data_IF_148274056849
#
_entry.id   IF_148274056849
#
_cell.length_a   1.000
_cell.length_b   1.000
_cell.length_c   1.000
_cell.angle_alpha   90.00
_cell.angle_beta   90.00
_cell.angle_gamma   90.00
#
_symmetry.space_group_name_H-M   'P 1'
#
loop_
_entity.id
_entity.type
_entity.pdbx_description
1 polymer ?
#
# COMPACT_ATOMS: atom_id res chain seq x y z
N UNK A 1 -38.92 83.28 -54.82
CA UNK A 1 -39.28 82.35 -53.70
C UNK A 1 -39.15 80.89 -53.75
N UNK A 2 -37.81 80.74 -53.53
CA UNK A 2 -37.52 78.99 -53.54
C UNK A 2 -35.98 78.81 -52.45
N UNK A 3 -35.61 79.77 -51.95
CA UNK A 3 -34.79 79.46 -51.09
C UNK A 3 -35.25 79.68 -49.61
N UNK A 4 -36.35 79.78 -49.03
CA UNK A 4 -36.66 79.87 -47.61
C UNK A 4 -38.06 78.85 -47.50
N UNK A 5 -38.05 78.26 -48.60
CA UNK A 5 -38.81 76.54 -48.40
C UNK A 5 -37.55 76.02 -48.33
N UNK A 6 -36.53 75.60 -48.72
CA UNK A 6 -35.66 74.73 -48.50
C UNK A 6 -34.96 74.32 -47.35
N UNK A 7 -35.07 75.69 -46.59
CA UNK A 7 -34.20 75.67 -45.01
C UNK A 7 -35.49 75.43 -44.25
N UNK A 8 -36.60 75.70 -44.45
CA UNK A 8 -37.94 75.17 -43.55
C UNK A 8 -37.83 73.48 -44.03
N UNK A 9 -37.16 73.00 -44.71
CA UNK A 9 -37.42 71.54 -45.01
C UNK A 9 -35.92 70.97 -44.64
N UNK A 10 -35.05 71.76 -44.61
CA UNK A 10 -33.99 71.16 -43.57
C UNK A 10 -34.21 71.34 -42.26
N UNK A 11 -34.72 71.98 -41.73
CA UNK A 11 -35.07 72.40 -40.44
C UNK A 11 -35.73 71.13 -39.58
N UNK A 12 -36.67 70.80 -40.37
CA UNK A 12 -37.72 69.81 -40.61
C UNK A 12 -37.38 68.37 -40.56
N UNK A 13 -35.92 68.24 -41.41
CA UNK A 13 -35.38 67.06 -41.64
C UNK A 13 -34.15 66.63 -40.68
N UNK A 14 -33.71 67.51 -39.86
CA UNK A 14 -32.84 67.73 -38.92
C UNK A 14 -33.78 67.39 -37.38
N UNK A 15 -34.78 67.81 -37.44
CA UNK A 15 -35.81 68.02 -35.91
C UNK A 15 -35.94 66.13 -36.29
N UNK A 16 -36.66 65.82 -36.99
CA UNK A 16 -36.68 64.34 -37.30
C UNK A 16 -35.77 63.58 -36.78
N UNK A 17 -34.76 63.48 -38.14
CA UNK A 17 -33.22 63.04 -37.31
C UNK A 17 -33.08 63.11 -35.78
N UNK A 18 -32.94 64.08 -35.74
CA UNK A 18 -32.48 64.00 -33.97
C UNK A 18 -34.16 63.42 -33.55
N UNK A 19 -35.14 63.65 -33.59
CA UNK A 19 -36.27 62.71 -32.71
C UNK A 19 -35.87 61.62 -33.13
N UNK A 20 -35.72 60.56 -34.39
CA UNK A 20 -35.47 59.32 -34.25
C UNK A 20 -34.36 59.09 -33.52
N UNK A 21 -33.15 59.52 -33.63
CA UNK A 21 -31.46 58.95 -32.78
C UNK A 21 -31.93 59.03 -31.52
N UNK A 22 -32.75 60.18 -30.91
CA UNK A 22 -33.30 60.60 -29.71
C UNK A 22 -34.02 59.53 -29.17
N UNK A 23 -35.07 58.96 -29.73
CA UNK A 23 -36.31 58.15 -29.50
C UNK A 23 -36.37 56.67 -29.67
N UNK A 24 -35.06 56.23 -30.33
CA UNK A 24 -34.02 55.11 -30.65
C UNK A 24 -33.46 54.36 -29.83
N UNK A 25 -32.48 56.05 -28.98
CA UNK A 25 -31.70 55.41 -27.70
C UNK A 25 -32.68 55.43 -26.85
N UNK A 26 -33.77 56.31 -26.56
CA UNK A 26 -34.84 56.45 -25.27
C UNK A 26 -35.06 54.89 -25.17
N UNK A 27 -35.43 54.42 -26.54
CA UNK A 27 -36.17 53.31 -26.68
C UNK A 27 -35.70 52.01 -26.49
N UNK A 28 -34.65 52.02 -26.68
CA UNK A 28 -33.38 51.18 -25.92
C UNK A 28 -33.63 51.07 -24.71
N UNK A 29 -33.54 52.24 -23.88
CA UNK A 29 -33.05 52.67 -22.78
C UNK A 29 -34.69 52.50 -22.13
N UNK A 30 -35.54 52.43 -22.52
CA UNK A 30 -37.14 52.18 -21.90
C UNK A 30 -37.37 50.83 -22.09
N UNK A 31 -36.80 50.00 -23.10
CA UNK A 31 -36.96 48.56 -23.20
C UNK A 31 -36.18 47.95 -22.41
N UNK A 32 -34.93 48.10 -22.26
CA UNK A 32 -34.36 47.68 -20.46
C UNK A 32 -34.54 48.09 -19.32
N UNK A 33 -35.00 49.32 -19.26
CA UNK A 33 -35.78 50.19 -17.81
C UNK A 33 -37.15 49.51 -17.80
N UNK A 34 -38.00 48.69 -18.73
CA UNK A 34 -39.29 48.60 -18.84
C UNK A 34 -39.91 47.25 -19.74
N UNK A 35 -38.89 46.53 -19.86
CA UNK A 35 -38.98 45.81 -20.46
C UNK A 35 -39.63 44.09 -19.49
N UNK A 36 -39.85 43.13 -20.23
CA UNK A 36 -40.66 41.85 -19.34
C UNK A 36 -39.32 41.52 -18.62
N UNK A 37 -38.37 41.49 -18.53
CA UNK A 37 -37.44 40.87 -18.10
C UNK A 37 -36.38 41.18 -16.72
N UNK A 38 -36.86 42.82 -16.48
CA UNK A 38 -36.52 42.94 -15.16
C UNK A 38 -36.11 42.48 -13.83
N UNK A 39 -37.24 41.23 -13.68
CA UNK A 39 -37.34 40.84 -12.57
C UNK A 39 -36.45 39.28 -12.09
N UNK A 40 -35.80 38.88 -13.68
CA UNK A 40 -35.04 38.02 -14.39
C UNK A 40 -33.57 37.85 -14.22
N UNK A 41 -32.63 37.14 -13.31
CA UNK A 41 -31.00 37.49 -13.01
C UNK A 41 -30.42 37.27 -14.77
N UNK A 42 -29.43 38.06 -14.82
CA UNK A 42 -28.48 38.14 -16.08
C UNK A 42 -28.06 36.73 -16.67
N UNK A 43 -27.41 36.84 -18.01
CA UNK A 43 -26.50 35.52 -18.28
C UNK A 43 -25.31 35.42 -17.52
N UNK A 44 -24.67 34.74 -17.11
CA UNK A 44 -23.41 34.99 -16.35
C UNK A 44 -23.56 35.21 -14.57
N UNK A 45 -24.73 34.57 -13.76
CA UNK A 45 -25.08 34.59 -12.48
C UNK A 45 -25.23 33.76 -12.42
N UNK A 46 -24.44 33.30 -11.10
CA UNK A 46 -24.49 32.36 -10.39
C UNK A 46 -24.76 31.81 -8.83
N UNK A 47 -25.06 31.15 -8.36
CA UNK A 47 -24.80 30.33 -6.99
C UNK A 47 -24.20 29.43 -6.65
N UNK A 48 -23.18 29.06 -6.06
CA UNK A 48 -22.07 27.85 -6.29
C UNK A 48 -22.33 27.53 -7.24
N UNK A 49 -22.07 26.12 -7.79
CA UNK A 49 -22.39 25.41 -9.04
C UNK A 49 -23.61 25.85 -10.17
N UNK A 50 -24.22 26.38 -9.36
CA UNK A 50 -25.75 27.02 -10.31
C UNK A 50 -26.06 28.24 -10.84
N UNK A 51 -26.13 28.29 -12.39
CA UNK A 51 -26.76 28.98 -13.32
C UNK A 51 -28.49 29.23 -12.72
N UNK A 52 -27.85 30.65 -12.49
CA UNK A 52 -29.60 31.12 -12.31
C UNK A 52 -30.30 32.14 -13.80
N UNK A 53 -29.10 32.35 -14.80
CA UNK A 53 -29.58 33.04 -15.93
C UNK A 53 -30.94 32.89 -16.47
N UNK A 54 -31.30 33.97 -16.79
CA UNK A 54 -32.95 33.49 -17.38
C UNK A 54 -34.08 33.67 -15.81
N UNK A 55 -33.97 33.07 -14.62
CA UNK A 55 -34.91 32.55 -13.67
C UNK A 55 -35.09 33.68 -12.64
N UNK A 56 -36.59 34.21 -12.32
CA UNK A 56 -37.00 34.81 -11.80
C UNK A 56 -36.40 34.96 -10.05
N UNK A 57 -36.42 35.70 -9.04
CA UNK A 57 -35.78 35.40 -7.97
C UNK A 57 -36.70 33.91 -6.95
N UNK A 58 -38.09 33.62 -7.35
CA UNK A 58 -38.84 32.52 -7.04
C UNK A 58 -38.31 31.44 -7.75
N UNK A 59 -37.64 31.52 -8.81
CA UNK A 59 -37.38 30.47 -9.48
C UNK A 59 -36.15 30.02 -9.05
N UNK A 60 -34.94 30.99 -8.91
CA UNK A 60 -33.81 30.85 -8.50
C UNK A 60 -33.82 30.48 -7.38
N UNK A 61 -34.78 30.88 -6.56
CA UNK A 61 -34.44 30.13 -5.02
C UNK A 61 -35.38 28.46 -4.83
N UNK A 62 -36.04 28.42 -6.04
CA UNK A 62 -36.81 27.08 -6.24
C UNK A 62 -35.56 26.10 -6.78
N UNK A 63 -34.71 26.55 -7.76
CA UNK A 63 -33.98 25.77 -8.37
C UNK A 63 -32.28 25.55 -7.40
N UNK A 64 -32.06 26.38 -6.59
CA UNK A 64 -30.97 26.20 -5.26
C UNK A 64 -31.56 25.18 -4.54
N UNK A 65 -32.76 25.36 -3.76
CA UNK A 65 -33.76 24.22 -2.74
C UNK A 65 -33.25 22.76 -3.86
N UNK A 66 -34.22 22.81 -4.56
CA UNK A 66 -33.75 21.86 -5.41
C UNK A 66 -32.84 20.65 -5.44
N UNK A 67 -31.74 21.80 -6.12
CA UNK A 67 -29.68 21.50 -6.22
C UNK A 67 -29.57 20.69 -4.93
N UNK A 68 -29.54 21.75 -4.22
CA UNK A 68 -29.05 20.83 -3.10
C UNK A 68 -30.05 19.76 -2.00
N UNK A 69 -31.51 19.81 -2.22
CA UNK A 69 -31.72 18.62 -2.15
C UNK A 69 -31.42 17.58 -2.67
N UNK A 70 -31.06 17.71 -4.00
CA UNK A 70 -30.59 16.43 -5.14
C UNK A 70 -29.20 15.92 -4.48
N UNK A 71 -28.30 16.96 -3.74
CA UNK A 71 -26.89 16.80 -3.57
C UNK A 71 -26.99 16.02 -2.23
N UNK A 72 -27.60 16.21 -1.32
CA UNK A 72 -27.97 15.93 0.00
C UNK A 72 -28.85 14.35 -0.06
N UNK A 73 -29.52 14.05 -0.82
CA UNK A 73 -29.55 12.83 -1.35
C UNK A 73 -28.89 11.37 -1.68
N UNK A 74 -27.81 12.21 -2.58
CA UNK A 74 -26.82 11.60 -3.23
C UNK A 74 -25.22 11.35 -2.99
N UNK A 75 -24.86 12.45 -1.89
CA UNK A 75 -23.69 12.87 -1.50
C UNK A 75 -23.16 11.77 -0.60
N UNK A 76 -22.05 11.18 -0.77
CA UNK A 76 -21.73 10.44 0.21
C UNK A 76 -19.87 11.32 0.40
N UNK A 77 -19.69 11.65 1.66
CA UNK A 77 -18.45 12.54 1.66
C UNK A 77 -17.45 11.28 2.46
N UNK A 78 -16.91 10.93 1.59
CA UNK A 78 -16.06 10.22 2.72
C UNK A 78 -15.08 10.84 3.21
N UNK A 79 -14.10 10.52 4.09
CA UNK A 79 -13.46 10.74 5.31
C UNK A 79 -12.82 9.31 5.56
N UNK A 80 -11.60 10.07 5.60
CA UNK A 80 -10.55 8.49 6.40
C UNK A 80 -9.41 9.20 6.72
N UNK A 81 -8.36 8.36 7.77
CA UNK A 81 -7.33 8.59 8.23
C UNK A 81 -6.59 6.90 8.62
N UNK A 82 -5.66 6.81 7.53
CA UNK A 82 -4.99 5.62 7.17
C UNK A 82 -5.80 4.40 6.23
N UNK A 83 -5.93 3.35 6.72
CA UNK A 83 -6.64 2.62 6.44
C UNK A 83 -8.13 2.42 6.49
N UNK A 84 -8.08 3.34 7.69
CA UNK A 84 -9.81 3.72 8.30
C UNK A 84 -10.73 4.29 7.63
N UNK A 85 -11.90 4.22 6.93
CA UNK A 85 -12.60 4.95 6.35
C UNK A 85 -14.28 4.99 6.84
N UNK A 86 -14.53 6.29 6.60
CA UNK A 86 -16.29 6.39 7.23
C UNK A 86 -16.56 7.88 6.26
N UNK A 87 -17.83 7.51 6.26
CA UNK A 87 -18.76 8.29 5.61
C UNK A 87 -19.50 9.00 6.07
N UNK A 88 -19.08 10.47 5.86
CA UNK A 88 -19.93 11.61 6.80
C UNK A 88 -21.48 11.96 6.19
N UNK A 89 -22.54 11.77 7.50
CA UNK A 89 -23.42 12.18 6.75
C UNK A 89 -23.73 13.58 6.16
N UNK A 90 -24.59 13.73 5.47
CA UNK A 90 -24.99 14.95 4.57
C UNK A 90 -25.62 15.94 5.21
N UNK A 91 -26.29 15.62 6.07
CA UNK A 91 -26.77 16.66 7.66
C UNK A 91 -26.08 17.35 7.87
N UNK A 92 -24.87 16.79 8.45
CA UNK A 92 -23.89 18.02 8.72
C UNK A 92 -24.34 19.32 8.31
N UNK A 93 -24.49 19.70 7.17
CA UNK A 93 -24.08 21.02 6.41
C UNK A 93 -25.62 21.32 6.55
N UNK A 94 -25.75 22.31 6.89
CA UNK A 94 -27.14 23.81 6.64
C UNK A 94 -26.52 24.97 5.65
N UNK A 95 -27.15 24.61 4.28
CA UNK A 95 -27.20 25.44 3.48
C UNK A 95 -28.06 26.89 4.06
N UNK A 96 -27.80 28.50 3.94
CA UNK A 96 -27.81 29.20 3.61
C UNK A 96 -28.60 29.73 2.51
N UNK A 97 -30.19 28.80 2.29
CA UNK A 97 -30.11 29.87 1.00
C UNK A 97 -30.95 30.66 0.55
N UNK A 98 -31.45 31.19 1.91
CA UNK A 98 -32.33 32.61 1.63
C UNK A 98 -31.16 33.74 1.69
N UNK A 99 -30.33 33.70 2.26
CA UNK A 99 -28.96 34.28 2.43
C UNK A 99 -27.99 34.35 1.36
N UNK A 100 -28.11 33.38 0.52
CA UNK A 100 -27.12 33.18 -0.75
C UNK A 100 -28.05 33.72 -1.67
N UNK A 101 -29.23 33.30 -1.74
CA UNK A 101 -29.69 34.00 -3.25
C UNK A 101 -30.10 35.59 -2.64
N UNK A 102 -30.08 36.36 -1.38
CA UNK A 102 -30.05 37.43 -1.82
C UNK A 102 -29.09 38.23 -1.74
N UNK A 103 -28.17 37.32 -1.31
CA UNK A 103 -26.42 38.02 -1.85
C UNK A 103 -26.00 37.57 -3.36
N UNK A 104 -27.11 37.35 -4.26
CA UNK A 104 -26.69 37.27 -5.30
C UNK A 104 -26.38 38.68 -6.33
N UNK A 105 -25.12 38.52 -6.98
CA UNK A 105 -24.53 39.33 -7.46
C UNK A 105 -24.98 39.57 -9.02
N UNK A 106 -25.91 40.22 -10.00
CA UNK A 106 -26.49 40.13 -11.30
C UNK A 106 -24.99 40.05 -12.36
N UNK A 107 -24.82 39.05 -12.97
CA UNK A 107 -23.59 38.80 -14.25
C UNK A 107 -22.46 38.17 -13.23
N UNK A 108 -22.23 37.63 -12.08
CA UNK A 108 -21.77 37.40 -11.45
C UNK A 108 -21.77 35.73 -10.80
N UNK A 109 -20.50 35.12 -10.59
CA UNK A 109 -20.52 34.30 -9.29
C UNK A 109 -20.89 34.59 -8.36
N UNK A 110 -21.72 34.36 -6.87
CA UNK A 110 -22.10 34.45 -5.74
C UNK A 110 -21.65 32.59 -5.36
N UNK A 111 -21.23 32.92 -3.90
CA UNK A 111 -21.09 31.67 -3.42
C UNK A 111 -22.13 30.72 -2.43
N UNK A 112 -22.61 29.92 -3.21
CA UNK A 112 -23.20 28.99 -1.16
C UNK A 112 -22.80 28.81 -0.72
N UNK A 113 -23.69 29.59 0.49
CA UNK A 113 -23.79 29.87 1.98
C UNK A 113 -23.61 28.49 2.56
N UNK A 114 -22.76 27.81 3.19
CA UNK A 114 -23.44 26.31 3.80
C UNK A 114 -22.29 26.44 4.88
N UNK A 115 -23.06 25.93 6.79
CA UNK A 115 -22.36 25.64 7.47
C UNK A 115 -22.02 24.28 7.71
N UNK A 116 -21.08 24.02 8.47
CA UNK A 116 -21.04 22.60 8.52
C UNK A 116 -21.03 22.77 10.39
N UNK A 117 -21.47 21.42 10.59
CA UNK A 117 -21.99 20.92 11.80
C UNK A 117 -20.84 20.59 12.77
N UNK A 118 -20.33 21.19 12.94
CA UNK A 118 -18.28 20.29 13.78
C UNK A 118 -18.80 19.12 14.56
N UNK A 119 -20.52 19.22 15.53
CA UNK A 119 -20.15 18.60 16.45
C UNK A 119 -20.42 17.46 15.64
N UNK A 120 -21.41 17.43 15.15
CA UNK A 120 -21.40 16.00 14.25
C UNK A 120 -20.55 15.26 13.51
N UNK A 121 -19.42 16.27 12.89
CA UNK A 121 -18.63 15.79 12.33
C UNK A 121 -17.86 15.25 13.18
N UNK A 122 -17.24 15.45 14.46
CA UNK A 122 -16.59 15.36 15.43
C UNK A 122 -16.80 13.63 16.00
N UNK A 123 -17.79 13.54 15.64
CA UNK A 123 -18.41 12.38 16.03
C UNK A 123 -18.14 11.19 15.35
N UNK A 124 -18.03 11.45 13.92
CA UNK A 124 -17.23 10.78 12.48
C UNK A 124 -15.82 10.75 13.18
N UNK A 125 -15.28 11.80 13.06
CA UNK A 125 -13.96 11.79 13.12
C UNK A 125 -13.16 10.71 14.27
N UNK A 126 -13.97 11.05 15.08
CA UNK A 126 -13.81 10.04 16.70
C UNK A 126 -13.46 8.53 16.49
N UNK A 127 -14.21 8.40 15.89
CA UNK A 127 -14.05 6.59 15.23
C UNK A 127 -12.85 6.40 14.02
N UNK A 128 -12.65 7.53 13.75
CA UNK A 128 -11.36 7.38 12.79
C UNK A 128 -9.83 7.84 13.19
N UNK A 129 -10.09 8.29 14.05
CA UNK A 129 -8.91 9.03 14.92
C UNK A 129 -8.18 8.12 16.38
N UNK A 130 -6.97 7.42 16.56
CA UNK A 130 -6.67 7.49 17.86
C UNK A 130 -6.68 8.83 18.75
N UNK A 131 -7.36 8.13 20.26
CA UNK A 131 -7.56 9.46 20.64
C UNK A 131 -6.43 10.70 21.09
N UNK A 132 -5.28 10.01 21.10
CA UNK A 132 -3.89 10.70 21.02
C UNK A 132 -4.15 11.95 20.23
N UNK A 133 -5.01 11.78 18.69
CA UNK A 133 -4.25 12.16 17.49
C UNK A 133 -5.70 13.59 17.61
N UNK A 134 -6.64 13.27 17.75
CA UNK A 134 -7.62 14.27 18.45
C UNK A 134 -8.05 15.57 18.39
N UNK A 135 -6.67 15.69 19.83
CA UNK A 135 -6.82 16.86 20.54
C UNK A 135 -5.61 18.17 19.11
N UNK A 136 -5.15 17.65 18.25
CA UNK A 136 -4.40 18.12 17.73
C UNK A 136 -5.21 18.08 16.03
N UNK A 137 -5.87 17.82 15.91
CA UNK A 137 -6.93 18.30 14.72
C UNK A 137 -6.88 19.81 14.31
N UNK A 138 -6.61 20.08 13.33
CA UNK A 138 -6.62 21.62 12.35
C UNK A 138 -8.62 21.36 12.56
N UNK A 139 -9.14 22.02 13.72
CA UNK A 139 -10.71 22.02 13.15
C UNK A 139 -11.20 22.94 12.44
N UNK A 140 -10.44 24.18 12.66
CA UNK A 140 -11.25 24.78 11.29
C UNK A 140 -10.55 25.06 9.74
N UNK A 141 -9.40 24.69 9.95
CA UNK A 141 -8.89 24.02 8.62
C UNK A 141 -9.62 23.18 8.03
N UNK A 142 -10.59 21.57 8.63
CA UNK A 142 -11.19 20.89 7.91
C UNK A 142 -12.61 21.30 8.33
N UNK A 143 -12.93 22.36 8.79
CA UNK A 143 -14.71 22.84 8.67
C UNK A 143 -14.45 23.71 7.13
N UNK A 144 -13.23 24.67 6.86
CA UNK A 144 -13.14 25.26 6.01
C UNK A 144 -13.08 24.60 4.67
N UNK A 145 -12.81 23.66 4.61
CA UNK A 145 -12.72 22.75 3.55
C UNK A 145 -13.69 21.79 3.23
N UNK A 146 -14.42 22.04 4.28
CA UNK A 146 -15.54 20.77 4.10
C UNK A 146 -16.68 21.79 4.05
N UNK A 147 -16.78 22.88 4.30
CA UNK A 147 -17.91 24.10 3.70
C UNK A 147 -17.50 24.69 2.22
N UNK A 148 -15.99 24.81 2.31
CA UNK A 148 -15.82 25.02 0.76
C UNK A 148 -16.29 23.71 -0.21
N UNK A 149 -16.03 22.67 -0.11
CA UNK A 149 -16.56 21.69 -1.41
C UNK A 149 -18.03 21.98 -1.68
N UNK A 150 -18.64 21.78 0.12
CA UNK A 150 -20.42 21.86 0.08
C UNK A 150 -20.80 22.80 -0.60
N UNK A 151 -20.33 24.08 -0.60
CA UNK A 151 -20.71 25.57 -0.85
C UNK A 151 -20.56 25.28 -3.24
N UNK A 152 -19.44 24.38 -3.24
CA UNK A 152 -19.49 23.67 -4.97
C UNK A 152 -20.78 23.23 -4.57
N UNK A 153 -21.52 22.08 -4.06
CA UNK A 153 -22.02 20.95 -4.38
C UNK A 153 -21.03 19.72 -4.78
N UNK A 154 -20.00 19.72 -4.62
CA UNK A 154 -18.91 18.95 -4.80
C UNK A 154 -19.11 17.45 -3.92
N UNK A 155 -18.89 16.50 -4.74
CA UNK A 155 -18.55 15.33 -3.93
C UNK A 155 -16.72 14.63 -4.02
N UNK A 156 -16.35 14.79 -3.19
CA UNK A 156 -14.89 14.60 -3.15
C UNK A 156 -14.29 12.74 -3.81
N UNK A 157 -14.09 12.69 -4.97
CA UNK A 157 -13.58 11.28 -6.03
C UNK A 157 -12.35 10.53 -4.95
N UNK A 158 -12.01 11.52 -4.20
CA UNK A 158 -11.15 10.50 -2.77
C UNK A 158 -11.90 11.13 -1.52
N UNK A 159 -11.62 10.48 -1.06
CA UNK A 159 -11.78 10.74 0.84
C UNK A 159 -11.10 11.46 1.46
N UNK A 160 -11.37 12.25 1.72
CA UNK A 160 -10.67 13.25 2.69
C UNK A 160 -9.69 12.98 4.18
N UNK A 161 -8.63 13.06 3.73
CA UNK A 161 -7.90 12.82 4.79
C UNK A 161 -7.11 13.27 5.80
N UNK A 162 -7.55 12.61 7.07
CA UNK A 162 -7.49 13.62 7.90
C UNK A 162 -6.07 13.99 8.31
N UNK A 163 -5.12 12.90 7.90
CA UNK A 163 -4.01 13.25 8.44
C UNK A 163 -3.12 14.75 7.56
N UNK A 164 -3.94 15.04 6.71
CA UNK A 164 -3.62 16.49 6.49
C UNK A 164 -3.85 17.77 7.14
N UNK A 165 -4.94 17.68 8.17
CA UNK A 165 -4.86 18.59 9.60
C UNK A 165 -4.52 18.08 11.14
N UNK A 166 -3.22 17.55 10.29
CA UNK A 166 -2.71 17.39 11.84
C UNK A 166 -1.60 17.96 11.51
N UNK A 167 -0.91 18.59 12.38
CA UNK A 167 0.17 19.62 12.47
C UNK A 167 1.65 18.56 12.22
N UNK A 168 2.68 19.40 11.62
CA UNK A 168 3.56 18.71 10.94
C UNK A 168 4.69 18.68 12.52
N UNK A 169 4.34 19.99 13.29
CA UNK A 169 5.38 19.91 14.80
C UNK A 169 4.39 18.77 16.03
N UNK A 170 5.39 17.59 15.68
CA UNK A 170 5.25 16.68 16.61
C UNK A 170 4.52 16.42 18.13
N UNK A 171 3.62 17.78 18.34
CA UNK A 171 2.88 17.67 19.32
C UNK A 171 1.83 16.31 19.25
N UNK A 172 1.70 15.48 19.06
CA UNK A 172 1.19 14.23 19.74
C UNK A 172 1.25 13.33 18.61
N UNK A 173 2.43 12.83 18.29
CA UNK A 173 3.39 12.13 17.80
C UNK A 173 4.20 11.19 18.78
N UNK A 174 4.27 9.85 19.20
CA UNK A 174 4.75 9.26 19.73
C UNK A 174 5.67 7.99 19.03
N UNK A 175 6.10 7.16 19.93
CA UNK A 175 6.33 6.08 19.39
C UNK A 175 5.41 4.98 19.27
N UNK A 176 5.36 4.51 18.31
CA UNK A 176 3.98 3.88 17.52
C UNK A 176 4.67 2.29 17.71
N UNK A 177 5.76 2.08 17.32
CA UNK A 177 6.33 0.47 16.80
C UNK A 177 7.55 0.46 17.57
N UNK A 178 8.30 -0.59 18.71
CA UNK A 178 9.72 -0.50 19.01
C UNK A 178 10.09 -2.17 18.79
N UNK A 179 11.33 -2.72 18.53
CA UNK A 179 11.72 -3.90 18.84
C UNK A 179 13.24 -3.46 19.24
N UNK A 180 13.87 -4.57 19.88
CA UNK A 180 15.00 -4.63 19.93
C UNK A 180 15.53 -6.18 19.86
N UNK A 181 16.59 -6.40 19.61
CA UNK A 181 17.55 -7.33 19.84
C UNK A 181 18.94 -7.58 20.41
N UNK A 182 19.49 -8.52 20.78
CA UNK A 182 20.11 -8.67 21.98
C UNK A 182 21.28 -9.12 21.67
N UNK A 183 22.46 -8.18 21.74
CA UNK A 183 23.81 -8.04 20.77
C UNK A 183 25.29 -7.33 21.33
N UNK A 184 25.72 -8.17 21.87
CA UNK A 184 27.54 -7.05 22.15
C UNK A 184 28.34 -7.27 20.59
N UNK A 185 28.35 -6.30 20.06
CA UNK A 185 28.92 -5.66 18.96
C UNK A 185 29.69 -4.63 19.01
N UNK A 186 31.21 -4.18 18.94
CA UNK A 186 31.80 -2.89 18.82
C UNK A 186 31.73 -2.15 17.40
N UNK A 187 31.31 -2.96 16.68
CA UNK A 187 31.08 -2.11 14.94
C UNK A 187 29.51 -1.30 15.30
N UNK A 188 28.31 -2.12 15.97
CA UNK A 188 27.38 -1.10 16.52
C UNK A 188 27.94 -0.19 17.56
N UNK A 189 28.44 -0.06 18.15
CA UNK A 189 29.21 0.67 19.50
C UNK A 189 29.57 2.37 18.35
N UNK A 190 30.14 1.71 17.34
CA UNK A 190 30.61 2.93 16.90
C UNK A 190 29.73 3.33 15.46
N UNK A 191 28.72 2.66 14.59
CA UNK A 191 27.75 2.97 14.10
C UNK A 191 26.82 3.96 14.41
N UNK A 192 26.39 3.13 15.38
CA UNK A 192 25.26 3.94 16.90
C UNK A 192 25.88 4.79 17.72
N UNK A 193 26.96 5.10 17.52
CA UNK A 193 27.40 6.23 19.05
C UNK A 193 26.92 7.13 19.22
N UNK A 194 25.82 7.90 18.23
CA UNK A 194 25.02 8.30 18.33
C UNK A 194 23.59 7.82 18.25
N UNK A 195 22.33 8.36 18.10
CA UNK A 195 20.79 7.84 18.34
C UNK A 195 20.81 8.13 16.15
N UNK A 196 20.44 7.09 15.49
CA UNK A 196 20.26 7.56 14.13
C UNK A 196 18.73 7.73 13.69
N UNK A 197 18.46 8.63 13.30
CA UNK A 197 17.31 9.10 12.12
C UNK A 197 16.82 9.29 10.85
N UNK A 198 15.83 8.03 10.27
CA UNK A 198 15.81 8.17 9.11
C UNK A 198 14.21 8.40 8.71
N UNK A 199 14.04 9.74 7.95
CA UNK A 199 12.77 10.00 7.83
C UNK A 199 12.52 8.55 6.68
N UNK A 200 10.75 8.46 7.29
CA UNK A 200 10.31 7.13 6.34
C UNK A 200 9.03 8.15 5.98
N UNK A 201 9.34 8.60 4.57
CA UNK A 201 8.34 9.09 4.15
C UNK A 201 7.05 8.69 3.20
N UNK A 202 6.23 9.66 3.11
CA UNK A 202 5.25 9.07 2.20
C UNK A 202 5.39 8.44 1.22
N UNK A 203 4.27 7.41 1.11
CA UNK A 203 4.03 6.86 -0.09
C UNK A 203 6.08 6.19 -0.55
N UNK A 204 7.38 6.67 0.54
CA UNK A 204 8.78 5.95 -0.35
C UNK A 204 8.68 4.84 0.20
N UNK A 205 9.72 4.18 -0.67
CA UNK A 205 10.02 2.84 -0.23
C UNK A 205 11.35 2.73 0.34
N UNK A 206 11.88 2.23 1.43
CA UNK A 206 13.30 2.78 1.96
C UNK A 206 13.66 0.81 1.88
N UNK A 207 15.28 0.59 1.53
CA UNK A 207 16.21 -0.23 1.43
C UNK A 207 16.75 0.12 2.76
N UNK A 208 17.27 -1.24 3.79
CA UNK A 208 18.24 -0.87 5.08
C UNK A 208 19.88 -0.96 4.56
N UNK A 209 19.30 -1.70 3.42
CA UNK A 209 21.22 -1.88 2.70
C UNK A 209 21.64 -0.43 2.33
N UNK A 210 20.85 0.34 1.71
CA UNK A 210 21.16 1.71 1.23
C UNK A 210 21.67 2.49 2.86
N UNK A 211 20.53 1.98 3.60
CA UNK A 211 20.74 3.13 4.65
C UNK A 211 22.18 3.14 5.87
N UNK A 212 22.51 2.11 5.30
CA UNK A 212 23.83 1.23 6.53
C UNK A 212 25.07 1.74 5.23
N UNK A 213 25.07 1.33 4.03
CA UNK A 213 25.99 2.14 2.99
C UNK A 213 26.15 3.66 3.45
N UNK A 214 24.69 4.53 3.37
CA UNK A 214 25.39 5.74 3.50
C UNK A 214 25.83 6.27 5.08
N UNK A 215 25.27 5.82 5.76
CA UNK A 215 26.11 5.99 6.74
C UNK A 215 27.60 5.19 7.02
N UNK A 216 28.29 4.81 5.82
CA UNK A 216 29.90 4.65 5.53
C UNK A 216 29.70 2.90 6.49
N UNK A 217 28.72 2.51 6.32
CA UNK A 217 29.09 0.88 6.42
C UNK A 217 29.90 0.55 7.97
N UNK A 218 30.68 -0.60 7.47
CA UNK A 218 31.61 -1.08 8.30
C UNK A 218 30.82 -1.99 9.98
N UNK A 219 29.79 -2.19 9.99
CA UNK A 219 28.89 -3.18 10.99
C UNK A 219 29.56 -4.67 10.25
N UNK A 220 30.33 -5.19 11.33
CA UNK A 220 30.20 -6.56 10.82
C UNK A 220 28.63 -7.19 10.72
N UNK A 221 28.81 -8.48 9.62
CA UNK A 221 27.71 -9.63 9.36
C UNK A 221 26.72 -10.06 10.60
N UNK A 222 27.21 -10.09 11.61
CA UNK A 222 26.10 -10.52 12.82
C UNK A 222 25.58 -8.94 13.13
N UNK A 223 26.09 -8.01 13.33
CA UNK A 223 25.74 -6.70 13.13
C UNK A 223 24.87 -6.14 12.49
N UNK A 224 24.58 -6.46 11.28
CA UNK A 224 23.81 -5.65 10.26
C UNK A 224 22.59 -6.98 10.22
N UNK A 225 22.71 -8.06 10.57
CA UNK A 225 21.76 -9.22 11.06
C UNK A 225 20.67 -9.09 12.48
N UNK A 226 21.57 -8.68 13.32
CA UNK A 226 20.74 -7.63 14.26
C UNK A 226 19.76 -6.84 13.84
N UNK A 227 20.87 -5.67 13.54
CA UNK A 227 19.66 -4.40 13.06
C UNK A 227 18.84 -4.57 12.15
N UNK A 228 19.03 -5.44 11.40
CA UNK A 228 17.77 -5.58 10.20
C UNK A 228 16.88 -6.28 10.73
N UNK A 229 17.23 -7.60 11.83
CA UNK A 229 16.06 -8.45 12.53
C UNK A 229 15.22 -6.93 13.26
N UNK A 230 16.10 -6.45 14.29
CA UNK A 230 15.03 -5.10 15.15
C UNK A 230 14.48 -4.35 14.48
N UNK A 231 14.81 -3.90 12.96
CA UNK A 231 14.17 -3.00 12.18
C UNK A 231 12.95 -3.53 11.43
N UNK A 232 13.01 -4.97 11.07
CA UNK A 232 12.21 -5.87 10.75
C UNK A 232 10.60 -6.34 11.70
N UNK A 233 11.24 -6.23 13.02
CA UNK A 233 10.31 -6.26 13.61
C UNK A 233 9.67 -5.35 14.29
N UNK A 234 9.86 -4.11 13.89
CA UNK A 234 9.35 -2.66 14.16
C UNK A 234 8.68 -2.29 13.02
N UNK A 235 8.91 -2.67 11.76
CA UNK A 235 8.11 -1.79 10.61
C UNK A 235 7.30 -3.47 10.85
N UNK A 236 7.20 -4.79 10.66
CA UNK A 236 5.97 -5.92 11.22
C UNK A 236 4.82 -5.49 11.97
N UNK A 237 4.87 -4.57 13.00
CA UNK A 237 4.21 -4.21 14.08
C UNK A 237 3.52 -2.74 13.53
N UNK A 238 3.56 -2.68 12.25
CA UNK A 238 3.00 -1.25 11.98
C UNK A 238 2.00 -1.99 10.58
N UNK A 239 1.36 -1.00 10.08
CA UNK A 239 0.69 -0.85 8.45
C UNK A 239 1.71 -0.88 7.64
N UNK A 240 3.02 -0.63 7.61
CA UNK A 240 3.69 -0.42 6.34
C UNK A 240 3.96 -1.88 5.91
N UNK A 241 4.13 -1.85 4.05
CA UNK A 241 3.93 -2.74 3.31
C UNK A 241 5.83 -3.41 3.40
N UNK A 242 5.93 -4.74 3.79
CA UNK A 242 6.93 -5.49 3.74
C UNK A 242 6.99 -5.55 2.33
N UNK A 243 8.50 -5.23 1.80
CA UNK A 243 8.51 -5.35 0.18
C UNK A 243 9.57 -6.66 -0.11
N UNK A 244 10.20 -6.21 0.87
CA UNK A 244 12.01 -7.70 0.70
C UNK A 244 12.05 -7.59 1.79
N UNK A 245 12.72 -9.28 2.54
CA UNK A 245 13.04 -9.97 3.59
C UNK A 245 13.47 -11.06 3.11
N UNK A 246 14.74 -11.57 3.47
CA UNK A 246 15.18 -12.38 3.82
C UNK A 246 15.41 -13.53 5.28
N UNK A 247 15.30 -14.41 5.25
CA UNK A 247 15.90 -15.65 6.58
C UNK A 247 17.36 -16.02 5.59
N UNK A 248 17.78 -16.73 7.14
CA UNK A 248 18.56 -16.86 6.94
C UNK A 248 18.35 -18.96 6.70
N UNK A 249 19.50 -19.67 6.65
CA UNK A 249 18.80 -21.02 6.69
C UNK A 249 19.64 -21.72 8.08
N UNK A 250 20.12 -20.90 9.45
CA UNK A 250 19.82 -20.99 10.67
C UNK A 250 19.65 -19.90 11.34
N UNK A 251 19.29 -20.14 12.35
CA UNK A 251 18.39 -19.15 13.54
C UNK A 251 19.46 -18.67 14.48
N UNK A 252 19.97 -16.89 13.96
CA UNK A 252 21.02 -16.40 15.03
C UNK A 252 20.61 -16.14 16.11
N UNK A 253 21.42 -16.65 16.98
CA UNK A 253 21.47 -16.03 18.40
C UNK A 253 21.15 -14.65 18.75
N UNK A 254 19.24 -14.89 20.09
CA UNK A 254 19.24 -13.77 20.68
C UNK A 254 18.00 -13.11 19.41
N UNK A 255 17.50 -14.28 18.28
CA UNK A 255 16.22 -13.74 17.57
C UNK A 255 15.33 -14.76 17.49
N UNK A 256 14.04 -14.14 18.07
CA UNK A 256 13.12 -15.82 17.62
C UNK A 256 13.14 -16.02 16.62
N UNK A 257 12.51 -17.55 16.69
CA UNK A 257 11.90 -18.01 15.01
C UNK A 257 10.99 -17.13 14.43
N UNK A 258 11.46 -17.15 12.96
CA UNK A 258 10.32 -16.06 12.08
C UNK A 258 11.18 -14.76 12.36
N UNK A 259 11.80 -13.67 13.32
CA UNK A 259 11.70 -12.37 13.14
C UNK A 259 12.90 -12.03 12.60
N UNK A 260 13.86 -13.05 11.94
CA UNK A 260 15.26 -12.74 11.43
C UNK A 260 14.77 -11.59 10.27
N UNK A 261 15.99 -11.01 9.74
CA UNK A 261 15.99 -10.38 8.57
C UNK A 261 17.24 -10.48 7.94
N UNK A 262 18.15 -10.94 7.24
CA UNK A 262 19.43 -10.89 6.46
C UNK A 262 19.82 -9.98 5.61
N UNK A 263 20.96 -8.87 5.64
CA UNK A 263 21.09 -8.14 5.08
C UNK A 263 22.76 -8.40 3.99
N UNK A 264 22.71 -8.24 2.96
CA UNK A 264 24.11 -8.19 2.61
C UNK A 264 24.56 -7.88 0.97
N UNK A 265 25.53 -8.12 0.29
CA UNK A 265 25.41 -7.66 -1.25
C UNK A 265 24.76 -7.90 -2.28
N UNK A 266 23.66 -9.16 -2.02
CA UNK A 266 22.69 -9.69 -2.72
C UNK A 266 20.89 -9.32 -2.07
N UNK A 267 21.22 -9.47 -0.83
CA UNK A 267 19.83 -9.71 0.06
C UNK A 267 19.22 -8.26 0.53
N UNK A 268 18.31 -7.89 0.73
CA UNK A 268 18.02 -6.44 1.70
C UNK A 268 16.29 -6.70 2.37
N UNK A 269 16.35 -5.50 3.27
CA UNK A 269 15.18 -5.36 3.91
C UNK A 269 14.31 -4.41 3.42
N UNK A 270 13.57 -4.25 2.63
CA UNK A 270 12.67 -2.93 1.77
C UNK A 270 11.33 -3.22 2.58
N UNK A 271 11.09 -2.16 3.16
CA UNK A 271 9.75 -1.63 3.36
C UNK A 271 9.40 0.25 2.25
N UNK A 272 7.59 -0.43 2.60
CA UNK A 272 6.82 1.29 1.90
C UNK A 272 6.14 1.86 2.95
N UNK A 273 6.34 3.11 3.69
CA UNK A 273 5.45 3.35 4.24
C UNK A 273 4.35 4.07 2.98
N UNK A 274 2.99 3.61 3.36
CA UNK A 274 1.42 3.52 3.00
C UNK A 274 0.98 4.75 2.89
N UNK A 275 1.35 5.44 4.30
CA UNK A 275 0.45 6.33 5.14
C UNK A 275 0.74 7.83 4.29
N UNK A 276 -0.12 9.09 3.86
CA UNK A 276 -0.06 9.90 3.72
C UNK A 276 0.98 11.13 4.42
N UNK A 277 1.49 10.68 5.65
CA UNK A 277 2.67 11.53 6.53
C UNK A 277 3.79 10.26 7.01
N UNK A 278 4.76 11.20 7.42
CA UNK A 278 6.42 11.19 7.21
C UNK A 278 5.93 10.20 8.56
N UNK A 279 7.04 9.50 9.20
CA UNK A 279 7.42 8.51 9.99
C UNK A 279 9.17 8.57 10.11
N UNK A 280 9.30 8.34 11.10
CA UNK A 280 10.86 8.42 11.59
C UNK A 280 11.18 7.16 12.67
N UNK A 281 12.60 6.27 11.83
CA UNK A 281 12.92 4.91 12.15
C UNK A 281 13.78 5.68 13.19
N UNK A 282 13.82 5.41 14.02
CA UNK A 282 15.09 5.76 15.48
C UNK A 282 15.62 4.61 15.75
N UNK A 283 16.86 4.59 15.05
CA UNK A 283 17.75 3.41 15.76
C UNK A 283 18.84 3.66 16.99
N UNK A 284 19.23 3.36 17.79
CA UNK A 284 19.81 3.11 19.09
C UNK A 284 20.62 1.90 19.22
N UNK A 285 21.67 1.78 19.95
CA UNK A 285 22.71 0.79 20.97
C UNK A 285 23.29 1.37 22.14
N UNK A 286 22.68 0.53 23.26
CA UNK A 286 23.02 0.48 24.41
C UNK A 286 24.14 -0.21 25.01
N UNK A 287 25.25 -1.14 24.15
CA UNK A 287 25.99 -1.87 24.55
C UNK A 287 25.29 -3.24 24.63
N UNK A 288 24.41 -3.46 24.63
CA UNK A 288 23.46 -5.07 24.57
C UNK A 288 22.89 -5.04 24.08
N UNK A 289 21.94 -4.58 23.51
CA UNK A 289 21.21 -4.64 22.75
C UNK A 289 20.56 -3.54 21.25
N UNK A 290 20.10 -3.76 20.18
CA UNK A 290 20.45 -2.45 19.04
C UNK A 290 18.59 -2.79 18.81
N UNK A 291 18.28 -1.33 19.00
CA UNK A 291 16.77 -0.79 18.94
C UNK A 291 15.98 -0.07 18.03
N UNK A 292 14.95 -0.69 17.41
CA UNK A 292 14.41 0.13 16.22
C UNK A 292 13.36 0.73 16.93
N UNK A 293 12.89 2.11 17.00
CA UNK A 293 11.58 2.30 17.25
C UNK A 293 11.08 3.61 15.98
N UNK A 294 9.90 3.27 15.56
CA UNK A 294 8.91 4.11 14.33
C UNK A 294 8.14 4.99 15.15
N UNK A 295 8.79 6.07 15.54
CA UNK A 295 7.95 7.46 15.60
C UNK A 295 7.47 8.05 14.55
N UNK A 296 5.97 9.15 14.97
CA UNK A 296 5.04 9.63 14.12
C UNK A 296 3.70 9.34 14.42
N UNK A 297 2.50 9.32 13.87
CA UNK A 297 1.62 9.78 14.27
C UNK A 297 0.53 8.11 14.80
N UNK A 298 0.05 7.97 15.60
CA UNK A 298 -0.62 6.37 16.03
C UNK A 298 -1.70 6.38 14.49
N UNK A 299 -1.08 4.58 14.50
CA UNK A 299 -2.04 4.26 13.57
C UNK A 299 -3.77 4.18 13.77
N UNK A 300 -4.49 4.34 12.74
CA UNK A 300 -5.60 4.10 12.89
C UNK A 300 -5.78 2.34 13.53
N UNK A 301 -5.39 1.26 13.34
CA UNK A 301 -5.79 0.03 13.86
C UNK A 301 -4.37 -0.32 14.66
N UNK A 302 -4.19 -1.26 15.47
CA UNK A 302 -3.52 -1.70 16.22
C UNK A 302 -2.72 -3.08 15.52
N UNK A 303 -1.40 -2.92 15.28
CA UNK A 303 -1.04 -4.62 14.98
C UNK A 303 0.28 -5.08 15.37
N UNK A 304 -0.60 -6.26 15.69
CA UNK A 304 0.22 -7.06 16.57
C UNK A 304 0.56 -8.50 16.16
N UNK A 305 1.53 -8.57 16.18
CA UNK A 305 2.40 -10.20 15.10
C UNK A 305 2.70 -11.33 16.27
N UNK A 306 2.80 -12.55 15.91
CA UNK A 306 2.82 -13.55 16.65
C UNK A 306 3.43 -14.98 15.28
N UNK A 307 4.27 -15.24 15.78
CA UNK A 307 4.63 -16.78 15.57
C UNK A 307 3.04 -17.84 15.80
N UNK A 308 2.78 -18.34 14.74
CA UNK A 308 1.80 -19.65 14.71
C UNK A 308 2.78 -21.29 13.86
N UNK A 309 2.00 -22.01 14.36
CA UNK A 309 2.70 -23.33 13.81
C UNK A 309 4.75 -23.86 13.87
N UNK A 310 4.67 -23.90 15.30
CA UNK A 310 5.97 -23.89 14.88
C UNK A 310 6.44 -25.41 15.27
N UNK A 311 6.47 -26.03 14.04
CA UNK A 311 6.58 -27.62 13.63
C UNK A 311 7.96 -28.00 13.67
N UNK A 312 8.55 -29.44 14.96
CA UNK A 312 9.87 -29.67 14.87
C UNK A 312 9.87 -30.30 13.57
N UNK A 313 11.56 -30.63 13.02
CA UNK A 313 11.94 -31.22 11.92
C UNK A 313 12.62 -32.08 11.90
N UNK A 314 12.75 -33.61 12.58
CA UNK A 314 13.68 -34.59 13.31
C UNK A 314 14.99 -35.07 11.87
N UNK A 315 16.01 -34.29 12.41
CA UNK A 315 17.30 -35.25 11.99
C UNK A 315 17.05 -36.32 10.91
N UNK A 316 17.15 -36.60 10.27
CA UNK A 316 17.35 -38.06 9.36
C UNK A 316 18.91 -38.47 9.38
N UNK A 317 18.96 -39.84 9.27
CA UNK A 317 20.25 -40.71 10.16
C UNK A 317 20.89 -41.30 9.21
N UNK A 318 22.53 -41.03 8.87
CA UNK A 318 22.98 -41.03 8.13
C UNK A 318 23.82 -42.67 8.39
N UNK A 319 24.04 -43.81 7.81
CA UNK A 319 24.90 -44.81 8.18
C UNK A 319 26.31 -44.64 7.31
N UNK A 320 27.34 -44.85 8.06
CA UNK A 320 28.41 -44.14 7.03
C UNK A 320 29.40 -45.88 7.40
N UNK A 321 30.16 -46.77 6.91
CA UNK A 321 30.60 -47.93 6.83
C UNK A 321 31.97 -47.34 7.38
N UNK A 322 32.95 -48.12 8.44
CA UNK A 322 34.52 -47.87 8.02
C UNK A 322 34.91 -49.72 8.68
N UNK A 323 35.74 -49.87 8.00
CA UNK A 323 36.59 -51.38 8.00
C UNK A 323 37.63 -51.66 9.09
N UNK A 324 38.04 -50.08 9.27
CA UNK A 324 38.97 -49.75 10.51
C UNK A 324 38.18 -50.02 12.24
N UNK A 325 36.95 -49.89 12.17
CA UNK A 325 36.16 -50.22 13.18
C UNK A 325 35.63 -51.36 13.26
N UNK A 326 35.60 -52.21 14.49
CA UNK A 326 35.42 -53.49 14.99
C UNK A 326 33.38 -53.85 14.46
N UNK A 327 33.19 -54.72 13.86
CA UNK A 327 31.65 -55.23 13.60
C UNK A 327 31.35 -54.67 14.32
N UNK A 328 30.96 -54.76 15.76
CA UNK A 328 30.02 -54.32 16.52
C UNK A 328 29.87 -52.56 17.11
N UNK A 329 31.51 -52.09 16.79
CA UNK A 329 32.04 -50.77 17.19
C UNK A 329 30.40 -49.76 16.33
N UNK A 330 30.15 -49.23 16.96
CA UNK A 330 29.67 -47.57 16.55
C UNK A 330 30.05 -46.22 17.34
N UNK A 331 30.71 -45.50 16.07
CA UNK A 331 30.56 -43.97 16.80
C UNK A 331 29.92 -42.74 15.57
N UNK A 332 29.48 -42.05 16.87
CA UNK A 332 28.82 -41.07 16.34
C UNK A 332 29.84 -39.99 15.73
N UNK A 333 29.41 -39.61 14.58
CA UNK A 333 30.45 -38.66 13.92
C UNK A 333 29.92 -37.27 13.74
N UNK A 334 28.43 -37.53 14.42
CA UNK A 334 27.35 -35.66 13.86
C UNK A 334 26.49 -36.40 14.49
N UNK A 335 25.91 -35.40 15.82
CA UNK A 335 24.73 -35.82 16.80
C UNK A 335 23.30 -35.44 16.33
N UNK A 336 23.71 -34.58 14.97
CA UNK A 336 22.47 -34.00 14.10
C UNK A 336 21.69 -32.97 15.08
N UNK A 337 20.33 -32.20 14.42
CA UNK A 337 19.86 -30.87 15.07
C UNK A 337 18.49 -31.04 14.07
N UNK A 338 17.55 -31.03 14.90
CA UNK A 338 16.27 -31.14 14.25
C UNK A 338 16.03 -29.82 14.04
N UNK A 339 14.93 -29.61 13.04
CA UNK A 339 14.90 -28.43 11.83
C UNK A 339 13.59 -27.71 12.75
N UNK A 340 13.06 -26.56 11.80
CA UNK A 340 11.85 -25.85 12.41
C UNK A 340 11.07 -25.56 11.15
N UNK A 341 9.94 -25.41 11.21
CA UNK A 341 8.99 -24.74 10.36
C UNK A 341 8.25 -23.85 11.45
N UNK A 342 8.51 -22.36 11.08
CA UNK A 342 7.28 -21.41 11.85
C UNK A 342 6.49 -20.11 10.70
N UNK A 343 5.56 -20.09 11.07
CA UNK A 343 4.86 -19.46 10.35
C UNK A 343 4.74 -17.83 11.51
N UNK A 344 4.84 -16.60 10.66
CA UNK A 344 4.65 -15.32 11.81
C UNK A 344 2.78 -14.87 10.92
N UNK A 345 1.92 -14.19 12.06
CA UNK A 345 1.00 -13.80 11.39
C UNK A 345 0.99 -12.62 12.05
N UNK A 346 0.49 -11.59 11.66
CA UNK A 346 -0.01 -10.26 11.92
C UNK A 346 -1.69 -10.06 12.08
N UNK A 347 -1.99 -9.84 13.44
CA UNK A 347 -3.29 -9.49 13.61
C UNK A 347 -3.43 -8.02 13.65
N UNK A 348 -4.73 -7.26 13.15
CA UNK A 348 -5.15 -6.03 12.78
C UNK A 348 -6.42 -5.83 13.92
N UNK A 349 -6.15 -5.13 14.69
CA UNK A 349 -6.98 -5.00 15.61
C UNK A 349 -7.67 -3.56 15.91
N UNK A 350 -8.82 -2.98 15.77
CA UNK A 350 -9.66 -1.95 16.43
C UNK A 350 -9.95 -1.95 18.07
N UNK A 351 -8.51 -1.59 18.56
CA UNK A 351 -9.69 -2.19 20.30
C UNK A 351 -9.23 -3.43 20.38
N UNK A 352 -10.42 -4.16 20.81
CA UNK A 352 -10.80 -5.74 20.98
C UNK A 352 -11.17 -5.81 19.56
N UNK A 353 -11.77 -5.56 18.57
CA UNK A 353 -12.23 -6.23 17.57
C UNK A 353 -11.10 -6.78 16.39
N UNK A 354 -11.09 -7.78 16.42
CA UNK A 354 -10.41 -8.58 15.04
C UNK A 354 -10.80 -7.73 13.81
N UNK A 355 -10.12 -7.22 13.09
CA UNK A 355 -10.38 -6.67 11.56
C UNK A 355 -9.84 -7.48 10.70
N UNK A 356 -9.10 -8.08 10.81
CA UNK A 356 -8.11 -9.54 9.94
C UNK A 356 -7.20 -9.64 10.28
N UNK A 357 -7.16 -10.82 10.09
CA UNK A 357 -5.37 -12.03 10.21
C UNK A 357 -5.03 -12.17 9.39
N UNK A 358 -3.59 -12.29 8.65
CA UNK A 358 -2.40 -12.76 7.61
C UNK A 358 -1.27 -13.72 8.25
N UNK A 359 -0.80 -13.67 7.24
CA UNK A 359 0.08 -14.72 7.39
C UNK A 359 1.75 -14.08 6.98
N UNK A 360 2.09 -13.45 7.37
CA UNK A 360 3.50 -12.47 6.51
C UNK A 360 4.88 -12.91 6.16
N UNK A 361 4.61 -13.84 6.96
CA UNK A 361 5.71 -15.45 6.45
C UNK A 361 5.83 -16.35 6.82
N UNK A 362 6.63 -17.26 6.25
CA UNK A 362 7.07 -18.84 6.50
C UNK A 362 8.28 -18.75 6.96
N UNK A 363 8.86 -19.60 7.74
CA UNK A 363 10.45 -19.77 7.57
C UNK A 363 10.80 -20.91 7.63
N UNK A 364 11.82 -21.70 7.16
CA UNK A 364 12.25 -22.96 7.47
C UNK A 364 13.87 -23.29 7.27
N UNK A 365 13.66 -23.51 8.63
CA UNK A 365 15.14 -23.75 9.16
C UNK A 365 15.49 -24.95 8.84
N UNK A 366 16.06 -26.01 8.22
CA UNK A 366 16.48 -27.40 7.27
C UNK A 366 17.34 -27.92 8.62
N UNK A 367 16.17 -29.37 9.06
CA UNK A 367 17.26 -30.59 10.22
C UNK A 367 19.18 -30.14 9.66
N UNK A 368 19.87 -30.62 10.12
CA UNK A 368 21.16 -31.13 10.11
C UNK A 368 21.26 -32.78 10.53
N UNK A 369 21.72 -33.24 9.39
CA UNK A 369 21.45 -34.83 9.46
C UNK A 369 22.25 -35.36 10.85
N UNK A 370 22.16 -36.70 11.67
CA UNK A 370 22.63 -37.40 12.65
C UNK A 370 23.62 -38.28 11.82
N UNK A 371 25.36 -37.99 11.47
CA UNK A 371 26.25 -39.52 11.21
C UNK A 371 26.44 -39.84 12.03
N UNK A 372 26.35 -41.68 12.18
CA UNK A 372 27.07 -42.77 13.00
C UNK A 372 28.02 -43.61 11.48
N UNK A 373 28.89 -43.83 12.20
CA UNK A 373 30.19 -44.79 11.33
C UNK A 373 30.06 -46.14 12.01
N UNK A 374 30.00 -46.84 11.75
CA UNK A 374 29.71 -48.21 11.57
C UNK A 374 30.71 -49.47 11.18
N UNK A 375 31.34 -50.56 11.95
CA UNK A 375 32.19 -51.38 11.48
C UNK A 375 31.13 -52.18 10.63
N UNK A 376 32.02 -52.99 9.44
CA UNK A 376 31.74 -53.70 8.83
C UNK A 376 31.36 -55.47 9.15
N UNK A 377 30.05 -55.69 9.27
CA UNK A 377 29.42 -57.14 9.86
C UNK A 377 30.42 -57.85 9.06
N UNK A 378 30.79 -58.71 9.54
CA UNK A 378 31.26 -59.98 9.06
C UNK A 378 30.24 -61.23 8.96
N UNK A 379 29.73 -61.76 8.16
CA UNK A 379 28.64 -62.62 8.30
C UNK A 379 28.97 -63.55 8.95
N UNK A 380 28.51 -64.51 9.79
CA UNK A 380 29.14 -65.60 10.92
C UNK A 380 29.30 -66.39 9.85
N UNK A 381 29.52 -66.94 8.74
CA UNK A 381 29.04 -68.21 7.73
C UNK A 381 30.73 -68.37 7.84
N UNK A 382 31.91 -67.35 7.95
CA UNK A 382 33.19 -67.76 8.19
C UNK A 382 34.12 -68.25 8.70
N UNK A 383 33.62 -68.88 9.95
CA UNK A 383 34.00 -69.49 10.67
C UNK A 383 33.49 -71.25 10.96
N UNK A 384 34.15 -71.67 10.05
CA UNK A 384 34.49 -73.18 10.29
C UNK A 384 34.96 -73.95 8.96
N UNK A 385 35.91 -74.09 8.85
CA UNK A 385 36.73 -75.60 8.78
C UNK A 385 38.31 -75.42 8.34
N UNK A 386 38.92 -75.41 9.72
CA UNK A 386 40.31 -76.25 9.11
C UNK A 386 40.96 -77.70 8.92
N UNK A 387 40.65 -77.69 8.05
CA UNK A 387 41.36 -79.65 7.90
C UNK A 387 41.90 -80.09 6.87
N UNK A 388 43.52 -79.86 7.32
CA UNK A 388 44.61 -80.19 6.23
C UNK A 388 44.55 -81.43 5.28
N UNK A 389 44.92 -81.31 4.46
CA UNK A 389 44.82 -82.60 3.47
C UNK A 389 45.95 -81.38 1.90
N UNK A 390 47.21 -81.78 2.37
CA UNK A 390 48.12 -81.49 0.96
C UNK A 390 48.29 -82.91 0.23
N UNK A 391 47.78 -81.89 -1.37
CA UNK A 391 48.63 -82.58 -2.14
C UNK A 391 48.31 -81.79 -3.63
N UNK A 392 48.97 -81.60 -4.58
CA UNK A 392 48.96 -80.52 -5.75
C UNK A 392 49.71 -81.61 -7.06
N UNK A 393 49.87 -81.51 -7.81
CA UNK A 393 48.68 -80.75 -9.14
C UNK A 393 48.43 -81.85 -9.91
N UNK A 394 47.32 -81.25 -10.93
CA UNK A 394 47.23 -81.69 -12.29
C UNK A 394 46.37 -80.27 -13.05
N UNK A 395 46.67 -79.93 -14.27
CA UNK A 395 46.06 -79.49 -15.43
C UNK A 395 45.52 -80.80 -16.42
N UNK A 396 45.09 -80.88 -16.82
CA UNK A 396 45.19 -79.95 -18.65
C UNK A 396 43.99 -79.11 -19.52
N UNK A 397 44.51 -78.52 -20.40
CA UNK A 397 43.80 -78.11 -21.22
C UNK A 397 42.35 -78.28 -21.72
N UNK A 398 41.58 -77.05 -22.32
CA UNK A 398 41.18 -76.67 -23.80
C UNK A 398 39.61 -76.63 -24.11
N UNK A 399 39.34 -75.68 -24.74
CA UNK A 399 38.06 -75.70 -25.40
C UNK A 399 37.06 -75.97 -25.08
N UNK A 400 35.80 -74.95 -25.29
CA UNK A 400 35.56 -74.07 -26.49
C UNK A 400 34.96 -72.66 -25.96
N UNK A 401 35.16 -71.83 -26.57
CA UNK A 401 34.33 -70.18 -26.90
C UNK A 401 32.59 -70.45 -27.02
N UNK A 402 31.66 -69.34 -26.53
CA UNK A 402 31.42 -68.41 -27.23
C UNK A 402 30.16 -67.72 -26.53
N UNK A 403 30.31 -65.87 -26.56
CA UNK A 403 29.34 -65.80 -26.60
C UNK A 403 29.72 -63.87 -25.61
N UNK A 404 30.00 -63.04 -26.77
CA UNK A 404 30.00 -61.44 -26.42
C UNK A 404 28.58 -61.14 -25.58
N UNK A 405 28.06 -60.44 -25.31
CA UNK A 405 28.36 -58.65 -25.39
C UNK A 405 28.29 -57.52 -23.99
N UNK A 406 29.14 -56.73 -24.43
CA UNK A 406 28.51 -55.39 -23.77
C UNK A 406 27.83 -54.71 -22.68
N UNK A 407 28.86 -53.84 -22.01
CA UNK A 407 28.27 -52.80 -20.93
C UNK A 407 27.34 -51.85 -21.71
N UNK A 408 26.51 -51.37 -20.49
CA UNK A 408 26.30 -49.52 -20.92
C UNK A 408 25.87 -49.35 -19.45
N UNK A 409 25.84 -48.47 -18.94
CA UNK A 409 25.59 -46.81 -17.69
C UNK A 409 24.17 -46.46 -18.06
N UNK A 410 24.02 -46.26 -16.95
CA UNK A 410 22.20 -45.69 -16.74
C UNK A 410 22.03 -44.84 -15.68
N UNK A 411 22.72 -43.66 -16.31
CA UNK A 411 22.25 -42.32 -15.37
C UNK A 411 20.86 -42.29 -15.89
N UNK A 412 19.80 -42.00 -14.85
CA UNK A 412 18.38 -41.51 -15.14
C UNK A 412 18.48 -39.39 -14.32
N UNK A 413 18.05 -39.15 -15.10
CA UNK A 413 17.93 -37.59 -14.51
C UNK A 413 16.34 -37.40 -14.88
N UNK A 414 15.38 -36.96 -13.86
CA UNK A 414 14.06 -36.92 -14.45
C UNK A 414 13.55 -35.80 -14.33
N UNK A 415 12.86 -35.15 -15.60
CA UNK A 415 13.01 -33.94 -16.31
C UNK A 415 10.72 -34.08 -15.89
N UNK A 416 10.20 -33.43 -15.66
CA UNK A 416 9.14 -33.27 -15.58
C UNK A 416 7.79 -33.04 -16.52
N UNK A 417 7.27 -33.74 -16.65
CA UNK A 417 5.83 -33.68 -18.25
C UNK A 417 4.81 -33.63 -17.52
N UNK A 418 3.86 -32.51 -17.84
CA UNK A 418 2.38 -32.57 -18.09
C UNK A 418 2.20 -33.70 -18.85
N UNK A 419 0.13 -34.07 -18.46
CA UNK A 419 -0.80 -34.59 -19.08
C UNK A 419 -1.64 -34.10 -19.19
N UNK A 420 -2.69 -33.15 -20.28
CA UNK A 420 -3.90 -33.14 -20.13
C UNK A 420 -4.44 -34.40 -20.53
N UNK A 421 -5.63 -34.77 -20.00
CA UNK A 421 -7.20 -35.65 -20.77
C UNK A 421 -8.17 -34.60 -20.96
N UNK A 422 -8.57 -34.88 -22.32
CA UNK A 422 -9.57 -34.15 -22.96
C UNK A 422 -10.83 -35.27 -23.11
N UNK A 423 -12.45 -34.66 -22.75
CA UNK A 423 -13.26 -35.09 -23.67
C UNK A 423 -14.71 -34.26 -22.83
N UNK A 424 -15.42 -33.05 -23.49
CA UNK A 424 -16.28 -33.48 -24.39
C UNK A 424 -17.71 -33.46 -23.81
N UNK A 425 -18.66 -32.20 -23.80
CA UNK A 425 -19.21 -31.22 -24.45
C UNK A 425 -20.01 -30.25 -23.58
N UNK A 426 -19.80 -28.96 -23.70
CA UNK A 426 -21.42 -29.02 -24.95
C UNK A 426 -21.08 -27.43 -25.00
N UNK A 427 -21.78 -26.65 -26.04
CA UNK A 427 -21.99 -25.43 -26.81
C UNK A 427 -22.71 -24.48 -26.00
N UNK A 428 -22.52 -23.31 -25.91
CA UNK A 428 -23.38 -21.72 -27.10
C UNK A 428 -22.70 -20.47 -26.52
N UNK A 429 -22.45 -20.20 -27.91
CA UNK A 429 -22.88 -18.80 -28.28
C UNK A 429 -22.86 -17.45 -27.31
N UNK A 430 -21.49 -16.50 -27.94
CA UNK A 430 -21.85 -15.27 -28.62
C UNK A 430 -20.76 -13.86 -28.02
N UNK A 431 -20.17 -13.90 -28.68
CA UNK A 431 -19.40 -12.33 -28.70
C UNK A 431 -19.46 -12.06 -30.16
N UNK A 432 -19.67 -10.40 -30.03
CA UNK A 432 -19.80 -9.81 -31.15
C UNK A 432 -18.76 -8.96 -31.60
N UNK A 433 -18.18 -9.57 -32.92
CA UNK A 433 -17.18 -8.87 -34.05
C UNK A 433 -17.28 -7.09 -34.01
N UNK A 434 -15.78 -6.66 -34.15
CA UNK A 434 -15.58 -5.37 -34.66
C UNK A 434 -15.56 -5.61 -36.04
N UNK A 435 -16.36 -4.83 -36.52
CA UNK A 435 -15.97 -3.75 -38.17
C UNK A 435 -16.87 -2.56 -38.40
N UNK A 436 -16.62 -1.21 -39.04
CA UNK A 436 -17.04 -0.18 -39.94
C UNK A 436 -16.09 0.80 -40.13
N UNK A 437 -15.78 0.92 -41.47
CA UNK A 437 -15.29 2.00 -42.09
C UNK A 437 -16.50 3.12 -42.38
N UNK A 438 -16.98 4.10 -42.41
CA UNK A 438 -15.86 4.50 -43.65
C UNK A 438 -16.60 6.08 -43.09
N UNK A 439 -15.86 7.27 -43.12
CA UNK A 439 -15.84 8.24 -44.24
C UNK A 439 -14.96 9.73 -43.88
N UNK A 440 -13.96 10.09 -44.35
CA UNK A 440 -13.67 11.38 -45.25
C UNK A 440 -13.79 12.50 -45.02
N UNK A 441 -12.82 13.46 -45.23
CA UNK A 441 -12.16 13.91 -46.85
C UNK A 441 -11.30 15.47 -46.33
N UNK A 442 -10.50 15.83 -46.98
CA UNK A 442 -9.64 17.04 -46.36
C UNK A 442 -9.28 17.45 -45.80
N UNK A 443 -7.68 17.89 -45.49
CA UNK A 443 -7.03 18.36 -46.54
C UNK A 443 -5.50 19.24 -46.34
N UNK A 444 -5.02 19.66 -46.87
CA UNK A 444 -4.06 20.79 -46.55
C UNK A 444 -2.30 21.04 -46.80
N UNK A 445 -1.79 20.42 -47.62
CA UNK A 445 -0.23 20.61 -47.20
C UNK A 445 0.28 22.07 -46.19
N UNK A 446 0.96 21.92 -45.32
CA UNK A 446 2.60 22.69 -45.98
C UNK A 446 3.88 22.54 -44.75
#
# INVERSE_FOLDING_TARGET
MRAASIGKLFIVMAVCTVYFLTFARLGVLAYESFGPDQDRYRSGTYVGPISLAGMTRAEAQQAVADKVSDWRSTASISVSYQEKKAELPADIFTFRLSESTKNVVNGRSSPLLVLADMSACMETVERLLPPTAVPALDLKALEADLEAAASQLAVPNKPLDLAHYLPSSGKGQTVVSEAAVAIRDQSLSRFLASERRVVLRSNQLVSLRAVIQQAGGGLSNQAVDALASAVYRAVLSTNFLLMERYAGSSLPDGIPPGFEAKVDDKRDLQWLNPNSTDYTLILRYDGRQVKALVYGWPFAYQYIVRTSGLERIEPRKIIQYDARLAPDETVTKQVGRSGLLVKVEREVRDGSRLIRKETVSEDFYPPTYAVEVRGLEVPESSSNTTGEGSETPSSPSDATNSGQTEAESGQEKSEVQNGEGQSGSDQTNAAPSTESKQSGESGGSR
#
